data_IF_743775853026
#
_entry.id   IF_743775853026
#
_cell.length_a   1.000
_cell.length_b   1.000
_cell.length_c   1.000
_cell.angle_alpha   90.00
_cell.angle_beta   90.00
_cell.angle_gamma   90.00
#
_symmetry.space_group_name_H-M   'P 1'
#
loop_
_entity.id
_entity.type
_entity.pdbx_description
1 polymer ?
#
# COMPACT_ATOMS: atom_id res chain seq x y z
N UNK A 1 -1.45 -17.22 16.72
CA UNK A 1 -1.20 -17.66 15.20
C UNK A 1 -0.45 -16.31 14.93
N UNK A 2 0.44 -16.39 14.06
CA UNK A 2 0.63 -15.17 13.44
C UNK A 2 0.14 -14.62 11.93
N UNK A 3 -0.16 -13.06 12.12
CA UNK A 3 -0.34 -12.92 10.70
C UNK A 3 0.48 -13.17 9.36
N UNK A 4 0.00 -13.55 8.82
CA UNK A 4 1.18 -13.43 7.17
C UNK A 4 1.00 -11.92 6.70
N UNK A 5 1.57 -11.25 6.28
CA UNK A 5 1.78 -10.29 5.83
C UNK A 5 2.68 -9.69 4.28
N UNK A 6 1.55 -9.62 3.67
CA UNK A 6 2.55 -9.02 2.22
C UNK A 6 2.51 -7.52 2.88
N UNK A 7 3.75 -7.00 2.17
CA UNK A 7 4.07 -5.49 2.30
C UNK A 7 5.26 -5.24 0.53
N UNK A 8 4.55 -4.48 -0.16
CA UNK A 8 4.47 -4.00 -0.87
C UNK A 8 4.29 -2.86 -2.04
N UNK A 9 5.24 -2.35 -2.47
CA UNK A 9 4.81 -0.90 -3.30
C UNK A 9 6.29 -0.63 -3.41
N UNK A 10 6.57 1.36 -3.26
CA UNK A 10 7.81 1.80 -3.51
C UNK A 10 8.73 1.56 -2.11
N UNK A 11 9.53 1.54 -2.87
CA UNK A 11 10.68 1.35 -1.59
C UNK A 11 11.03 2.80 -1.26
N UNK A 12 11.06 3.06 0.63
CA UNK A 12 11.10 4.05 1.26
C UNK A 12 10.97 3.75 2.68
N UNK A 13 11.12 5.19 3.53
CA UNK A 13 11.18 5.17 4.87
C UNK A 13 10.36 4.00 5.59
N UNK A 14 8.49 4.72 4.93
CA UNK A 14 7.35 4.08 5.42
C UNK A 14 7.26 2.30 5.40
N UNK A 15 8.11 2.21 3.97
CA UNK A 15 7.97 0.68 4.03
C UNK A 15 8.79 0.01 5.04
N UNK A 16 10.19 0.66 4.96
CA UNK A 16 10.52 0.02 6.49
C UNK A 16 10.23 -0.11 7.14
N UNK A 17 9.38 1.01 7.72
CA UNK A 17 9.01 1.38 9.47
C UNK A 17 7.62 0.48 9.62
N UNK A 18 7.53 0.27 8.41
CA UNK A 18 5.82 -0.93 8.11
C UNK A 18 6.44 -2.21 8.60
N UNK A 19 7.26 -2.51 8.07
CA UNK A 19 7.95 -4.07 8.08
C UNK A 19 8.53 -4.08 9.80
N UNK A 20 9.51 -3.17 9.92
CA UNK A 20 9.96 -3.06 11.59
C UNK A 20 8.84 -3.54 12.45
N UNK A 21 7.85 -2.35 12.37
CA UNK A 21 6.92 -2.29 13.17
C UNK A 21 6.21 -3.87 13.16
N UNK A 22 5.97 -4.21 12.07
CA UNK A 22 4.79 -5.13 11.55
C UNK A 22 5.54 -6.44 12.45
N UNK A 23 7.08 -6.57 12.20
CA UNK A 23 7.93 -7.74 13.20
C UNK A 23 8.00 -7.52 14.34
N UNK A 24 8.03 -6.21 15.07
CA UNK A 24 7.46 -6.37 16.79
C UNK A 24 6.23 -6.56 16.83
N UNK A 25 5.25 -7.00 16.44
CA UNK A 25 4.02 -7.85 16.63
C UNK A 25 3.56 -8.75 16.38
N UNK A 26 5.00 -9.46 15.93
CA UNK A 26 4.84 -11.17 15.52
C UNK A 26 3.77 -11.23 14.69
N UNK A 27 4.06 -10.54 13.15
CA UNK A 27 3.83 -11.25 12.07
C UNK A 27 4.68 -11.65 11.15
N UNK A 28 4.52 -12.78 10.53
CA UNK A 28 5.23 -12.81 9.40
C UNK A 28 5.35 -12.40 8.05
N UNK A 29 6.54 -11.95 7.35
CA UNK A 29 6.33 -10.74 6.60
C UNK A 29 7.20 -10.96 5.10
N UNK A 30 6.18 -10.65 3.83
CA UNK A 30 6.92 -10.69 2.97
C UNK A 30 6.66 -9.47 2.78
N UNK A 31 8.13 -8.61 2.13
CA UNK A 31 8.74 -7.75 1.23
C UNK A 31 8.81 -7.64 0.15
N UNK A 32 8.47 -6.83 -0.80
CA UNK A 32 8.55 -6.65 -1.94
C UNK A 32 9.82 -5.94 -2.35
N UNK A 33 11.28 -5.70 -2.81
CA UNK A 33 12.37 -5.36 -3.44
C UNK A 33 12.12 -4.53 -4.48
N UNK A 34 11.46 -3.22 -4.96
CA UNK A 34 11.91 -2.62 -6.17
C UNK A 34 13.11 -1.70 -5.89
N UNK A 35 14.44 -2.54 -7.06
CA UNK A 35 15.55 -1.79 -7.08
C UNK A 35 16.35 -2.05 -5.79
N UNK A 36 17.80 -0.94 -5.92
CA UNK A 36 18.56 -1.41 -4.70
C UNK A 36 17.95 -0.69 -3.07
N UNK A 37 17.51 -1.12 -2.54
CA UNK A 37 16.98 -1.21 -1.85
C UNK A 37 18.05 -1.68 -0.60
N UNK A 38 18.71 -0.80 0.41
CA UNK A 38 19.30 -1.44 1.69
C UNK A 38 17.71 -1.34 2.79
N UNK A 39 17.54 -2.71 3.14
CA UNK A 39 16.54 -2.82 3.86
C UNK A 39 17.42 -2.48 5.68
N UNK A 40 18.84 -2.03 5.10
CA UNK A 40 19.62 -2.31 7.01
C UNK A 40 19.37 -4.15 6.94
N UNK A 41 19.66 -4.67 8.43
CA UNK A 41 20.23 -6.18 9.12
C UNK A 41 17.93 -5.89 9.52
N UNK A 42 17.08 -6.10 8.29
CA UNK A 42 16.13 -6.67 9.13
C UNK A 42 16.47 -7.84 8.97
N UNK A 43 17.38 -8.79 10.14
CA UNK A 43 18.37 -9.80 10.38
C UNK A 43 17.05 -10.59 11.15
N UNK A 44 15.71 -10.77 10.55
CA UNK A 44 14.73 -11.04 11.37
C UNK A 44 14.09 -12.56 11.07
N UNK A 45 14.17 -13.50 11.95
CA UNK A 45 13.39 -15.44 11.06
C UNK A 45 12.15 -14.82 10.58
N UNK A 46 11.47 -13.64 10.97
CA UNK A 46 10.26 -13.45 10.37
C UNK A 46 9.61 -12.71 9.29
N UNK A 47 10.77 -12.45 8.80
CA UNK A 47 11.12 -11.52 7.78
C UNK A 47 11.53 -12.38 6.55
N UNK A 48 10.65 -12.29 4.95
CA UNK A 48 11.41 -12.64 3.73
C UNK A 48 11.06 -11.93 2.90
N UNK A 49 12.42 -11.40 1.88
CA UNK A 49 12.26 -10.27 0.79
C UNK A 49 12.32 -11.32 -0.73
N UNK A 50 11.55 -10.58 -1.00
CA UNK A 50 11.59 -10.62 -2.85
C UNK A 50 11.60 -9.64 -3.71
N UNK A 51 12.22 -9.88 -5.05
CA UNK A 51 12.42 -9.04 -5.92
C UNK A 51 11.02 -9.00 -6.80
N UNK A 52 10.66 -7.61 -7.01
CA UNK A 52 9.86 -7.27 -7.66
C UNK A 52 9.79 -6.01 -9.14
N UNK A 53 9.86 -6.48 -10.03
CA UNK A 53 9.99 -5.59 -11.32
C UNK A 53 8.60 -5.37 -11.83
N UNK A 54 8.15 -3.79 -10.66
CA UNK A 54 7.28 -3.24 -11.64
C UNK A 54 6.67 -3.26 -12.69
N UNK A 55 7.23 -3.47 -13.46
CA UNK A 55 7.33 -3.15 -15.30
C UNK A 55 6.84 -4.73 -15.56
N UNK A 56 6.64 -5.67 -14.96
CA UNK A 56 5.88 -6.86 -15.35
C UNK A 56 4.83 -7.73 -14.74
N UNK A 57 3.92 -7.77 -15.39
CA UNK A 57 2.66 -8.79 -14.76
C UNK A 57 3.23 -10.17 -14.04
N UNK A 58 4.05 -10.74 -14.53
CA UNK A 58 4.68 -12.08 -14.60
C UNK A 58 5.65 -12.19 -13.05
N UNK A 59 5.91 -10.49 -13.00
CA UNK A 59 7.04 -10.68 -11.40
C UNK A 59 6.02 -10.35 -10.05
N UNK A 60 4.61 -9.61 -10.85
CA UNK A 60 3.69 -9.51 -9.99
C UNK A 60 3.10 -10.82 -9.72
N UNK A 61 3.39 -11.54 -10.31
CA UNK A 61 2.38 -13.24 -10.11
C UNK A 61 3.94 -13.59 -9.40
N UNK A 62 4.40 -13.78 -9.68
CA UNK A 62 5.77 -14.34 -8.72
C UNK A 62 5.88 -14.08 -6.68
N UNK A 63 5.68 -12.78 -7.01
CA UNK A 63 5.28 -11.86 -5.28
C UNK A 63 4.34 -12.85 -4.87
N UNK A 64 3.08 -13.16 -5.48
CA UNK A 64 2.29 -13.82 -4.65
C UNK A 64 2.15 -15.09 -4.70
N UNK A 65 2.62 -15.93 -5.68
CA UNK A 65 3.22 -17.31 -5.41
C UNK A 65 4.11 -17.88 -4.51
N UNK A 66 5.23 -16.55 -4.55
CA UNK A 66 5.54 -16.86 -3.00
C UNK A 66 5.70 -16.55 -1.68
N UNK A 67 4.56 -15.42 -1.82
CA UNK A 67 3.97 -15.46 -0.46
C UNK A 67 2.91 -16.67 0.24
N UNK A 68 1.86 -17.02 -0.69
CA UNK A 68 1.58 -18.26 -0.50
C UNK A 68 2.46 -19.72 -0.56
N UNK A 69 3.77 -20.00 -1.43
CA UNK A 69 3.72 -20.57 -1.15
C UNK A 69 4.71 -20.56 0.95
N UNK A 70 4.96 -19.53 1.29
CA UNK A 70 5.53 -18.99 2.53
C UNK A 70 4.74 -19.33 3.53
N UNK A 71 3.14 -18.90 3.60
CA UNK A 71 2.89 -18.48 4.38
C UNK A 71 1.37 -20.18 4.72
N UNK A 72 1.49 -20.28 3.38
CA UNK A 72 -0.10 -20.90 2.95
C UNK A 72 -1.17 -20.33 2.98
N UNK A 73 -1.44 -19.09 3.31
CA UNK A 73 -2.71 -17.91 3.57
C UNK A 73 -2.25 -16.60 3.45
N UNK A 74 -2.33 -15.90 3.00
CA UNK A 74 -2.13 -14.25 3.43
C UNK A 74 -3.49 -13.69 3.79
N UNK A 75 -2.67 -12.83 4.65
CA UNK A 75 -4.31 -12.56 6.09
C UNK A 75 -4.28 -11.36 5.77
N UNK A 76 -3.21 -10.30 5.32
CA UNK A 76 -2.88 -9.07 5.52
C UNK A 76 -1.81 -8.48 3.74
N UNK A 77 -2.66 -7.74 3.24
CA UNK A 77 -1.81 -6.86 2.17
C UNK A 77 -1.54 -5.58 2.06
N UNK A 78 -0.51 -5.19 2.63
CA UNK A 78 -0.11 -3.68 2.54
C UNK A 78 0.53 -3.08 1.34
N UNK A 79 0.05 -2.74 0.24
CA UNK A 79 -0.08 -1.75 -0.80
C UNK A 79 0.97 -0.44 -0.78
N UNK A 80 1.71 0.17 -0.46
CA UNK A 80 1.98 1.48 -0.71
C UNK A 80 2.53 2.40 -2.22
N UNK A 81 1.65 3.15 -2.26
CA UNK A 81 2.45 4.23 -3.23
C UNK A 81 2.60 5.49 -2.79
N UNK A 82 3.96 5.53 -3.56
CA UNK A 82 4.82 6.82 -3.17
C UNK A 82 5.20 7.10 -4.50
N UNK A 83 4.53 8.45 -5.11
CA UNK A 83 4.81 8.73 -6.57
C UNK A 83 6.55 9.15 -6.76
N UNK A 84 7.06 8.68 -7.82
CA UNK A 84 8.34 9.51 -7.80
C UNK A 84 8.06 10.93 -8.18
N UNK A 85 9.15 11.84 -7.84
CA UNK A 85 9.57 12.54 -7.52
C UNK A 85 10.08 13.22 -8.90
N UNK A 86 9.63 14.04 -10.14
CA UNK A 86 10.38 14.78 -11.11
C UNK A 86 10.40 16.13 -10.94
N UNK A 87 11.92 16.17 -11.46
CA UNK A 87 12.70 17.33 -11.65
C UNK A 87 12.04 18.08 -13.14
N UNK A 88 12.11 17.70 -13.46
CA UNK A 88 12.03 18.11 -15.43
C UNK A 88 10.84 18.39 -15.79
N UNK A 89 10.53 19.57 -16.64
CA UNK A 89 9.72 19.94 -16.70
C UNK A 89 8.57 18.91 -17.70
N UNK A 90 7.33 19.08 -17.86
CA UNK A 90 6.41 17.84 -18.95
C UNK A 90 6.73 18.07 -20.46
N UNK A 91 7.19 19.21 -20.67
CA UNK A 91 7.66 18.97 -22.19
C UNK A 91 9.08 18.71 -22.33
N UNK A 92 9.81 18.24 -21.59
CA UNK A 92 11.41 18.00 -21.88
C UNK A 92 11.31 16.90 -21.27
N UNK A 93 10.36 15.75 -20.72
CA UNK A 93 9.97 14.23 -20.26
C UNK A 93 10.40 13.53 -21.71
N UNK A 94 11.32 12.62 -21.42
CA UNK A 94 11.28 11.84 -22.39
C UNK A 94 10.36 11.07 -23.11
N UNK A 95 9.80 10.38 -23.92
CA UNK A 95 8.80 9.40 -24.33
C UNK A 95 9.48 7.53 -23.46
N UNK A 96 10.35 7.93 -23.23
CA UNK A 96 11.08 6.24 -22.46
C UNK A 96 10.61 6.72 -20.99
N UNK A 97 10.85 7.74 -20.88
CA UNK A 97 10.62 8.31 -19.10
C UNK A 97 9.03 8.25 -19.07
N UNK A 98 8.45 8.77 -19.95
CA UNK A 98 7.35 8.32 -19.70
C UNK A 98 6.60 7.33 -19.50
N UNK A 99 6.53 6.53 -20.84
CA UNK A 99 6.47 4.87 -20.33
C UNK A 99 6.91 4.04 -19.01
N UNK A 100 8.01 4.47 -18.81
CA UNK A 100 8.83 3.77 -17.77
C UNK A 100 7.88 4.14 -16.52
N UNK A 101 7.42 5.56 -16.18
CA UNK A 101 6.97 5.87 -15.03
C UNK A 101 5.30 5.06 -15.23
N UNK A 102 4.58 5.33 -16.44
CA UNK A 102 3.41 4.64 -16.51
C UNK A 102 3.26 3.08 -16.26
N UNK A 103 4.58 2.30 -17.00
CA UNK A 103 4.83 0.53 -16.41
C UNK A 103 4.76 0.23 -15.10
N UNK A 104 5.70 1.37 -14.55
CA UNK A 104 5.47 1.27 -13.24
C UNK A 104 5.03 1.84 -12.04
N UNK A 105 4.44 2.72 -12.41
CA UNK A 105 3.27 3.56 -11.37
C UNK A 105 2.08 3.42 -11.27
N UNK A 106 1.63 3.04 -12.60
CA UNK A 106 0.55 2.23 -13.18
C UNK A 106 0.18 0.74 -13.27
N UNK A 107 0.52 0.57 -14.29
CA UNK A 107 0.36 -0.59 -14.19
C UNK A 107 1.05 -1.77 -13.48
N UNK A 108 2.23 -1.34 -12.96
CA UNK A 108 2.47 -2.22 -12.12
C UNK A 108 1.75 -2.09 -10.65
N UNK A 109 1.05 -1.54 -10.24
CA UNK A 109 -0.07 -1.46 -9.03
C UNK A 109 -1.13 -2.10 -9.80
N UNK A 110 -1.62 -2.35 -11.01
CA UNK A 110 -2.82 -2.90 -11.55
C UNK A 110 -2.57 -4.24 -11.54
N UNK A 111 -1.39 -4.95 -11.64
CA UNK A 111 -0.93 -6.36 -11.82
C UNK A 111 -1.00 -6.83 -10.78
N UNK A 112 -0.15 -5.79 -9.38
CA UNK A 112 0.18 -6.65 -8.13
C UNK A 112 -1.15 -6.61 -7.58
N UNK A 113 -2.27 -5.45 -7.60
CA UNK A 113 -3.21 -5.67 -6.74
C UNK A 113 -4.39 -6.72 -7.84
N UNK A 114 -4.38 -6.75 -8.84
CA UNK A 114 -5.09 -7.87 -9.58
C UNK A 114 -4.64 -9.30 -8.75
N UNK A 115 -3.38 -9.53 -8.42
CA UNK A 115 -2.73 -10.79 -7.94
C UNK A 115 -3.74 -11.08 -6.58
N UNK A 116 -2.95 -9.76 -5.65
CA UNK A 116 -3.60 -9.59 -4.64
C UNK A 116 -5.09 -10.15 -3.94
N UNK A 117 -5.90 -9.67 -5.08
CA UNK A 117 -7.49 -9.59 -4.76
C UNK A 117 -8.21 -10.76 -5.46
N UNK A 118 -7.23 -11.28 -6.29
CA UNK A 118 -7.85 -12.65 -6.87
C UNK A 118 -7.37 -13.98 -6.01
N UNK A 119 -6.19 -13.48 -4.81
CA UNK A 119 -5.95 -15.26 -3.84
C UNK A 119 -7.25 -14.54 -2.72
N UNK A 120 -7.02 -13.49 -2.22
CA UNK A 120 -7.90 -13.21 -0.92
C UNK A 120 -9.15 -13.44 -1.42
N UNK A 121 -9.95 -13.50 -2.63
CA UNK A 121 -11.41 -13.44 -2.93
C UNK A 121 -11.25 -15.36 -2.78
N UNK A 122 -10.17 -15.91 -3.72
CA UNK A 122 -10.35 -17.09 -3.36
C UNK A 122 -9.90 -18.06 -2.16
N UNK A 123 -9.46 -17.40 -1.34
CA UNK A 123 -9.17 -17.91 0.12
C UNK A 123 -10.52 -17.68 0.82
N UNK A 124 -11.21 -16.64 0.54
CA UNK A 124 -12.47 -16.41 1.20
C UNK A 124 -12.40 -15.43 2.22
N UNK A 125 -11.12 -14.76 2.55
CA UNK A 125 -10.93 -13.78 3.89
C UNK A 125 -9.43 -13.20 3.70
N UNK A 126 -9.32 -11.92 3.80
CA UNK A 126 -8.47 -11.06 4.33
C UNK A 126 -8.64 -9.57 4.24
N UNK A 127 -6.95 -8.65 3.85
CA UNK A 127 -7.22 -7.75 3.87
C UNK A 127 -6.65 -6.93 3.09
N UNK A 128 -6.85 -6.21 2.85
CA UNK A 128 -6.13 -4.71 1.86
C UNK A 128 -5.78 -3.76 2.20
N UNK A 129 -5.02 -2.95 2.77
CA UNK A 129 -4.31 -1.60 3.10
C UNK A 129 -3.92 -1.10 1.65
N UNK A 130 -4.35 -0.15 1.30
CA UNK A 130 -3.76 0.87 0.19
C UNK A 130 -3.49 2.31 0.70
N UNK A 131 -2.07 2.90 0.81
CA UNK A 131 -1.80 3.37 1.59
C UNK A 131 -0.86 4.13 0.64
N UNK A 132 -1.49 5.65 0.52
CA UNK A 132 -0.86 6.94 -0.17
C UNK A 132 0.14 7.55 0.93
N UNK A 133 1.26 7.95 0.30
CA UNK A 133 2.17 8.78 0.90
C UNK A 133 2.61 9.96 0.11
N UNK A 134 1.92 10.71 0.12
CA UNK A 134 2.15 12.33 -0.42
C UNK A 134 2.35 13.29 0.23
N UNK A 135 3.15 13.77 0.52
CA UNK A 135 3.34 14.79 1.27
C UNK A 135 2.90 16.07 0.18
N UNK A 136 2.41 17.10 1.00
CA UNK A 136 1.75 18.18 0.20
C UNK A 136 2.29 19.45 -0.41
N UNK A 137 3.85 19.34 0.12
CA UNK A 137 4.65 20.64 -0.32
C UNK A 137 5.30 20.40 -1.11
N UNK A 138 5.11 19.72 -1.96
CA UNK A 138 6.02 19.57 -3.13
C UNK A 138 5.01 20.04 -4.19
N UNK A 139 5.34 20.95 -5.63
CA UNK A 139 4.57 21.48 -6.83
C UNK A 139 4.75 19.95 -7.83
N UNK A 140 3.47 19.32 -7.72
CA UNK A 140 3.20 18.22 -8.02
C UNK A 140 3.72 18.11 -9.72
N UNK A 141 4.43 17.18 -10.68
CA UNK A 141 4.75 17.13 -12.02
C UNK A 141 3.41 16.54 -12.68
N UNK A 142 3.16 16.75 -13.61
CA UNK A 142 1.86 16.23 -14.35
C UNK A 142 2.19 14.67 -14.67
N UNK A 143 3.52 14.02 -14.40
CA UNK A 143 3.91 12.47 -14.62
C UNK A 143 3.07 12.24 -12.75
N UNK A 144 3.91 12.80 -11.97
CA UNK A 144 3.36 12.62 -10.49
C UNK A 144 1.98 12.38 -10.35
N UNK A 145 0.80 13.48 -11.21
CA UNK A 145 -0.12 13.85 -11.19
C UNK A 145 -1.55 12.95 -11.67
N UNK A 146 -0.76 12.16 -12.50
CA UNK A 146 -1.09 10.81 -13.35
C UNK A 146 -0.96 9.75 -12.39
N UNK A 147 0.30 9.44 -11.54
CA UNK A 147 0.27 8.31 -11.06
C UNK A 147 -0.57 8.45 -9.71
N UNK A 148 -0.58 9.69 -8.79
CA UNK A 148 -1.37 9.47 -7.83
C UNK A 148 -2.84 9.82 -8.05
N UNK A 149 -3.20 10.41 -9.17
CA UNK A 149 -4.43 10.44 -9.34
C UNK A 149 -5.31 8.75 -9.74
N UNK A 150 -3.94 8.16 -10.49
CA UNK A 150 -4.75 6.45 -11.47
C UNK A 150 -4.38 6.07 -9.66
N UNK A 151 -3.79 5.92 -9.25
CA UNK A 151 -3.74 5.27 -7.47
C UNK A 151 -4.93 5.33 -6.61
N UNK A 152 -5.37 6.80 -6.34
CA UNK A 152 -6.83 7.14 -5.81
C UNK A 152 -8.37 6.71 -6.61
N UNK A 153 -8.37 7.12 -7.82
CA UNK A 153 -9.35 6.27 -8.37
C UNK A 153 -9.32 4.68 -8.66
N UNK A 154 -8.24 4.41 -8.59
CA UNK A 154 -8.35 2.90 -8.81
C UNK A 154 -8.69 2.47 -7.10
N UNK A 155 -7.87 2.84 -6.06
CA UNK A 155 -8.20 2.63 -4.72
C UNK A 155 -9.94 2.70 -4.51
N UNK A 156 -10.10 3.73 -4.81
CA UNK A 156 -11.68 3.91 -4.78
C UNK A 156 -12.69 2.92 -5.59
N UNK A 157 -12.32 2.93 -6.63
CA UNK A 157 -13.55 1.75 -7.01
C UNK A 157 -13.22 0.61 -6.81
N UNK A 158 -12.24 -0.12 -6.41
CA UNK A 158 -11.15 -1.19 -5.96
C UNK A 158 -12.60 -1.62 -4.46
N UNK A 159 -12.89 0.03 -3.50
CA UNK A 159 -13.29 -0.47 -2.64
C UNK A 159 -14.45 -0.51 -2.71
N UNK A 160 -15.43 -0.05 -3.68
CA UNK A 160 -16.73 0.21 -3.99
C UNK A 160 -17.18 -0.98 -4.49
N UNK A 161 -16.43 -1.68 -5.62
CA UNK A 161 -16.69 -2.91 -6.41
C UNK A 161 -16.72 -4.17 -5.60
N UNK A 162 -15.53 -4.05 -4.67
CA UNK A 162 -15.55 -5.40 -4.23
C UNK A 162 -15.88 -5.51 -2.19
N UNK A 163 -16.74 -4.68 -2.22
CA UNK A 163 -17.52 -4.33 -1.39
C UNK A 163 -18.60 -5.85 -0.46
N UNK A 164 -19.15 -6.20 -1.03
CA UNK A 164 -19.35 -7.83 -0.79
C UNK A 164 -18.66 -9.25 -0.74
N UNK A 165 -17.39 -8.47 -1.07
CA UNK A 165 -16.37 -9.93 -1.27
C UNK A 165 -16.49 -10.11 -0.01
N UNK A 166 -15.71 -11.50 0.78
CA UNK A 166 -15.23 -12.19 2.01
C UNK A 166 -13.99 -11.31 2.60
N UNK A 167 -13.13 -10.43 1.86
CA UNK A 167 -12.23 -9.76 2.17
C UNK A 167 -12.46 -8.38 2.34
N UNK A 168 -11.80 -7.38 3.11
CA UNK A 168 -12.02 -5.90 3.18
C UNK A 168 -10.46 -5.26 2.66
N UNK A 169 -11.28 -4.03 1.87
CA UNK A 169 -10.35 -2.76 1.59
C UNK A 169 -10.33 -1.69 2.61
N UNK A 170 -9.42 -1.14 3.15
CA UNK A 170 -9.00 0.05 3.62
C UNK A 170 -7.91 0.80 2.80
N UNK A 171 -8.09 2.21 3.08
CA UNK A 171 -7.20 3.19 2.22
C UNK A 171 -7.01 4.07 3.27
N UNK A 172 -5.62 4.41 3.31
CA UNK A 172 -4.89 5.20 4.14
C UNK A 172 -4.27 6.00 3.04
N UNK A 173 -4.13 7.69 3.61
CA UNK A 173 -3.38 8.52 3.33
C UNK A 173 -2.41 9.37 4.42
N UNK A 174 -1.12 9.86 4.29
CA UNK A 174 -0.15 10.61 4.43
C UNK A 174 -0.19 11.96 3.76
N UNK A 175 -0.20 13.51 4.29
CA UNK A 175 0.55 14.42 3.86
C UNK A 175 1.59 15.00 4.42
N UNK A 176 1.95 14.47 5.75
CA UNK A 176 2.92 14.41 6.64
C UNK A 176 4.28 13.67 6.03
N UNK A 177 5.42 13.84 6.45
CA UNK A 177 6.88 12.76 6.25
C UNK A 177 6.70 12.63 8.00
N UNK A 178 6.21 11.92 8.57
CA UNK A 178 6.16 10.96 9.77
C UNK A 178 5.82 9.69 9.52
N UNK A 179 7.04 8.82 8.70
CA UNK A 179 6.74 7.52 8.81
C UNK A 179 6.47 6.63 9.97
N UNK A 180 7.29 6.70 10.86
CA UNK A 180 6.97 6.21 12.25
C UNK A 180 5.51 6.35 12.64
N UNK A 181 5.20 7.27 12.77
CA UNK A 181 3.60 7.83 13.45
C UNK A 181 2.74 7.09 12.69
N UNK A 182 3.19 7.26 11.32
CA UNK A 182 1.97 6.48 10.01
C UNK A 182 2.15 5.23 10.07
N UNK A 183 3.03 4.70 9.63
CA UNK A 183 3.32 3.24 10.06
C UNK A 183 2.62 2.67 11.00
N UNK A 184 3.10 3.12 12.81
CA UNK A 184 2.20 2.86 13.80
C UNK A 184 0.56 2.74 13.99
N UNK A 185 -0.27 3.80 13.25
CA UNK A 185 -1.88 4.21 12.89
C UNK A 185 -2.43 3.00 12.26
N UNK A 186 -1.35 2.72 11.09
CA UNK A 186 -2.14 1.72 10.22
C UNK A 186 -1.61 -0.10 10.61
N UNK A 187 -1.02 0.13 11.59
CA UNK A 187 -0.89 -1.77 12.48
C UNK A 187 -1.65 -1.17 13.33
N UNK A 188 -1.59 -0.58 14.17
CA UNK A 188 -2.71 -0.22 15.29
C UNK A 188 -3.95 -0.44 14.76
N UNK A 189 -4.31 -0.15 13.28
CA UNK A 189 -5.74 -0.03 13.13
C UNK A 189 -5.90 -1.82 12.54
N UNK A 190 -4.86 -2.43 12.29
CA UNK A 190 -5.06 -3.45 12.06
C UNK A 190 -5.28 -4.38 13.58
N UNK A 191 -4.67 -3.69 14.15
CA UNK A 191 -4.98 -4.82 15.36
C UNK A 191 -6.13 -4.52 16.13
N UNK A 192 -6.82 -3.66 16.27
CA UNK A 192 -8.20 -3.39 16.91
C UNK A 192 -8.78 -4.13 16.00
N UNK A 193 -8.92 -5.17 15.58
CA UNK A 193 -9.84 -5.55 14.43
C UNK A 193 -9.92 -6.91 14.67
N UNK A 194 -10.76 -7.63 15.48
CA UNK A 194 -12.06 -8.79 16.10
C UNK A 194 -13.36 -8.25 15.44
N UNK A 195 -13.65 -7.65 15.18
CA UNK A 195 -14.80 -7.18 14.76
C UNK A 195 -15.33 -6.23 14.15
N UNK A 196 -14.56 -5.73 12.79
CA UNK A 196 -14.55 -4.31 11.73
C UNK A 196 -15.45 -4.89 10.52
N UNK A 197 -15.76 -6.11 10.58
CA UNK A 197 -16.90 -6.57 9.32
C UNK A 197 -17.81 -5.92 8.91
N UNK A 198 -18.50 -5.45 10.33
CA UNK A 198 -19.77 -4.40 10.21
C UNK A 198 -18.95 -2.66 10.16
N UNK A 199 -18.12 -1.99 10.45
CA UNK A 199 -17.31 -1.02 10.86
C UNK A 199 -16.57 -0.92 9.36
N UNK A 200 -15.46 -1.46 8.63
CA UNK A 200 -15.22 -1.72 7.53
C UNK A 200 -16.18 -0.70 6.18
N UNK A 201 -17.72 -1.82 6.49
CA UNK A 201 -18.52 -1.27 5.69
C UNK A 201 -19.02 -0.01 5.73
N UNK A 202 -19.06 0.54 6.59
CA UNK A 202 -19.55 2.14 7.00
C UNK A 202 -18.13 3.06 6.85
N UNK A 203 -16.91 2.68 6.66
CA UNK A 203 -15.59 3.71 6.59
C UNK A 203 -15.09 3.38 4.97
N UNK A 204 -15.80 2.44 3.91
CA UNK A 204 -15.32 2.11 2.70
C UNK A 204 -15.28 3.27 1.45
N UNK A 205 -16.04 4.37 2.44
CA UNK A 205 -16.44 5.61 1.65
C UNK A 205 -15.07 6.77 1.46
N UNK A 206 -14.23 6.48 2.48
CA UNK A 206 -13.52 7.42 2.72
C UNK A 206 -12.00 7.01 3.24
N UNK A 207 -10.83 7.85 2.75
CA UNK A 207 -9.37 7.63 3.00
C UNK A 207 -9.21 7.83 4.13
N UNK A 208 -8.70 7.36 5.23
CA UNK A 208 -8.14 7.59 6.83
C UNK A 208 -7.12 8.41 6.54
N UNK A 209 -6.80 9.30 7.14
CA UNK A 209 -5.93 10.55 6.75
C UNK A 209 -5.58 10.18 8.26
N UNK A 210 -3.67 10.78 8.15
CA UNK A 210 -3.02 10.76 9.36
C UNK A 210 -2.24 11.87 8.96
N UNK A 211 -1.76 12.83 10.22
CA UNK A 211 -2.50 12.37 11.77
C UNK A 211 -4.28 13.02 11.18
N UNK A 212 -4.67 12.30 12.27
CA UNK A 212 -5.99 12.66 12.12
C UNK A 212 -6.28 13.88 12.72
N UNK A 213 -7.10 14.60 11.72
CA UNK A 213 -7.76 15.89 12.11
C UNK A 213 -7.89 16.22 13.45
N UNK A 214 -7.58 16.86 14.38
CA UNK A 214 -7.85 17.23 15.84
C UNK A 214 -9.80 17.67 15.70
N UNK A 215 -10.54 16.91 16.07
CA UNK A 215 -11.91 17.41 16.05
C UNK A 215 -12.30 18.46 16.83
N UNK A 216 -11.41 19.58 16.96
CA UNK A 216 -11.91 20.73 17.30
C UNK A 216 -12.56 22.26 16.96
N UNK A 217 -12.92 21.50 16.00
CA UNK A 217 -13.50 23.07 14.62
C UNK A 217 -14.75 22.35 14.09
N UNK A 218 -15.46 21.71 14.61
CA UNK A 218 -16.71 21.22 13.78
C UNK A 218 -17.64 21.93 14.41
N UNK A 219 -17.74 23.14 15.47
CA UNK A 219 -18.79 23.67 16.13
C UNK A 219 -19.48 24.99 15.66
N UNK A 220 -18.67 25.74 15.09
CA UNK A 220 -18.94 26.93 14.37
C UNK A 220 -19.26 27.26 12.85
N UNK A 221 -20.69 26.88 12.49
CA UNK A 221 -21.40 27.19 11.36
C UNK A 221 -22.61 27.15 12.39
N UNK A 222 -23.00 28.63 11.93
CA UNK A 222 -24.39 28.63 12.84
C UNK A 222 -24.58 29.98 11.17
#
# INVERSE_FOLDING_TARGET
MEKACLVTGKSGPLLVEIVRQAAARHRQILVTRSGRMDLGQVDDESTSIISWNRRSALSARSVLLHATNLFGRLDEAIVIFAPAHDSATFHESSIVGIEDRIDAEVKGYLYILREILGQLVRQGAGRVVLVLQHPREELQSPLEAVGVGSFVALAESLNRYYRNEPMTIERFRTDVDDAPGFAGSILDRLDADRGLRARARRSGRWWIRYPARPRFLARFRK
#
